data_IF_272697714640
#
_entry.id   IF_272697714640
#
_cell.length_a   1.000
_cell.length_b   1.000
_cell.length_c   1.000
_cell.angle_alpha   90.00
_cell.angle_beta   90.00
_cell.angle_gamma   90.00
#
_symmetry.space_group_name_H-M   'P 1'
#
loop_
_entity.id
_entity.type
_entity.pdbx_description
1 polymer ?
#
# COMPACT_ATOMS: atom_id res chain seq x y z
N UNK A 1 20.20 -25.02 13.53
CA UNK A 1 18.68 -25.06 12.09
C UNK A 1 19.02 -24.05 10.81
N UNK A 2 19.72 -23.78 9.57
CA UNK A 2 19.93 -23.23 8.80
C UNK A 2 18.28 -22.30 8.49
N UNK A 3 17.93 -21.06 8.82
CA UNK A 3 16.83 -20.59 8.63
C UNK A 3 17.18 -19.91 7.08
N UNK A 4 16.93 -20.71 6.15
CA UNK A 4 16.88 -20.06 4.72
C UNK A 4 15.86 -19.26 4.80
N UNK A 5 15.74 -18.07 4.17
CA UNK A 5 14.43 -17.43 3.42
C UNK A 5 13.53 -18.17 2.81
N UNK A 6 12.02 -17.95 3.39
CA UNK A 6 11.50 -18.93 2.72
C UNK A 6 10.01 -18.32 2.14
N UNK A 7 9.67 -19.07 1.03
CA UNK A 7 8.97 -18.33 -0.01
C UNK A 7 7.61 -19.58 0.21
N UNK A 8 6.43 -19.37 0.61
CA UNK A 8 5.54 -20.12 1.12
C UNK A 8 4.00 -19.95 -0.07
N UNK A 9 3.25 -20.80 -0.88
CA UNK A 9 1.90 -20.51 -1.54
C UNK A 9 1.28 -20.95 -0.80
N UNK A 10 -0.02 -20.50 -0.06
CA UNK A 10 -1.04 -21.14 0.76
C UNK A 10 -2.64 -20.70 0.32
N UNK A 11 -2.92 -20.95 -0.04
CA UNK A 11 -4.98 -20.70 -0.18
C UNK A 11 -5.67 -20.12 1.50
N UNK A 12 -6.08 -19.15 1.17
CA UNK A 12 -7.33 -17.79 2.34
C UNK A 12 -8.26 -19.21 2.52
N UNK A 13 -9.11 -18.72 3.32
CA UNK A 13 -10.45 -19.58 3.35
C UNK A 13 -11.66 -19.14 2.11
N UNK A 14 -11.17 -18.57 1.43
CA UNK A 14 -11.68 -17.78 0.16
C UNK A 14 -11.39 -18.56 -1.13
N UNK A 15 -10.24 -19.54 -1.35
CA UNK A 15 -9.55 -20.09 -2.01
C UNK A 15 -8.81 -19.35 -2.78
N UNK A 16 -8.12 -18.27 -2.56
CA UNK A 16 -7.62 -17.02 -2.82
C UNK A 16 -5.82 -17.27 -2.88
N UNK A 17 -5.26 -17.59 -3.82
CA UNK A 17 -4.19 -17.64 -3.22
C UNK A 17 -2.85 -16.92 -2.67
N UNK A 18 -2.27 -16.90 -1.92
CA UNK A 18 -1.74 -16.05 -0.84
C UNK A 18 0.28 -16.66 -0.76
N UNK A 19 0.76 -15.72 -1.03
CA UNK A 19 1.99 -15.96 -0.75
C UNK A 19 3.10 -15.28 0.73
N UNK A 20 3.40 -15.97 1.39
CA UNK A 20 4.27 -15.80 2.39
C UNK A 20 5.51 -16.13 2.39
N UNK A 21 5.93 -14.45 2.52
CA UNK A 21 7.67 -14.74 2.60
C UNK A 21 7.91 -14.62 4.01
N UNK A 22 8.91 -15.15 4.71
CA UNK A 22 9.65 -15.18 5.83
C UNK A 22 11.46 -14.95 5.56
N UNK A 23 11.53 -14.11 6.44
CA UNK A 23 13.35 -13.33 6.40
C UNK A 23 13.71 -14.94 7.63
N UNK A 24 14.93 -14.89 7.60
CA UNK A 24 15.91 -15.53 8.30
C UNK A 24 15.85 -15.28 10.03
N UNK A 25 15.58 -14.38 9.91
CA UNK A 25 15.23 -13.28 11.39
C UNK A 25 14.31 -14.02 12.08
N UNK A 26 12.91 -14.05 11.51
CA UNK A 26 11.92 -14.80 11.90
C UNK A 26 10.33 -13.58 11.27
N UNK A 27 10.93 -12.15 10.62
CA UNK A 27 9.74 -11.15 10.08
C UNK A 27 9.34 -11.98 9.40
N UNK A 28 8.21 -11.63 8.61
CA UNK A 28 7.46 -12.44 7.56
C UNK A 28 5.93 -11.28 7.02
N UNK A 29 5.95 -11.48 6.18
CA UNK A 29 5.14 -11.02 5.07
C UNK A 29 4.09 -11.45 4.15
N UNK A 30 3.17 -11.27 4.30
CA UNK A 30 1.41 -11.92 3.52
C UNK A 30 1.41 -11.22 2.14
N UNK A 31 1.35 -11.57 0.93
CA UNK A 31 0.98 -10.83 -0.05
C UNK A 31 -0.25 -11.63 -0.57
N UNK A 32 -1.72 -11.14 -1.20
CA UNK A 32 -2.61 -11.80 -1.49
C UNK A 32 -2.09 -11.78 -3.41
N UNK A 33 -2.79 -13.02 -3.82
CA UNK A 33 -3.03 -12.61 -5.42
C UNK A 33 -4.42 -11.65 -5.79
N UNK A 34 -5.08 -11.50 -5.31
CA UNK A 34 -6.21 -10.96 -4.53
C UNK A 34 -5.75 -9.49 -4.40
N UNK A 35 -6.11 -8.38 -5.79
CA UNK A 35 -5.54 -6.85 -5.74
C UNK A 35 -3.68 -7.01 -5.75
N UNK A 36 -2.88 -7.84 -5.79
CA UNK A 36 -1.43 -8.20 -5.61
C UNK A 36 -1.22 -7.49 -4.50
N UNK A 37 -1.97 -7.60 -3.27
CA UNK A 37 -2.07 -6.80 -2.37
C UNK A 37 -1.32 -7.51 -0.71
N UNK A 38 -0.31 -6.30 -0.38
CA UNK A 38 0.15 -6.98 0.79
C UNK A 38 -0.44 -6.91 1.83
N UNK A 39 -1.03 -8.01 2.89
CA UNK A 39 -1.85 -8.35 3.71
C UNK A 39 -1.31 -7.77 5.34
N UNK A 40 -0.24 -8.77 4.74
CA UNK A 40 0.57 -8.25 6.55
C UNK A 40 1.91 -8.33 6.53
N UNK A 41 2.24 -7.58 7.09
CA UNK A 41 3.51 -7.72 7.49
C UNK A 41 4.37 -7.45 9.14
N UNK A 42 5.03 -8.34 9.91
CA UNK A 42 5.45 -8.94 10.90
C UNK A 42 6.75 -8.48 11.47
N UNK A 43 7.11 -8.36 12.37
CA UNK A 43 8.42 -7.82 13.06
C UNK A 43 9.11 -9.69 13.20
N UNK A 44 10.23 -9.57 13.57
CA UNK A 44 11.06 -10.84 13.54
C UNK A 44 10.13 -11.18 14.97
N UNK A 45 9.38 -10.70 15.99
CA UNK A 45 8.52 -10.25 17.30
C UNK A 45 7.04 -11.20 16.89
N UNK A 46 6.81 -10.98 15.70
CA UNK A 46 5.50 -11.29 15.32
C UNK A 46 4.72 -10.59 15.57
N UNK A 47 5.28 -9.03 16.23
CA UNK A 47 3.96 -7.65 16.30
C UNK A 47 3.74 -7.20 14.52
N UNK A 48 2.43 -6.87 14.15
CA UNK A 48 1.93 -6.69 13.12
C UNK A 48 1.57 -5.19 12.62
N UNK A 49 2.43 -5.16 11.69
CA UNK A 49 3.01 -3.38 11.20
C UNK A 49 1.78 -2.84 10.21
N UNK A 50 0.72 -3.71 9.55
CA UNK A 50 0.24 -3.27 8.75
C UNK A 50 -1.77 -3.43 9.41
N UNK A 51 -2.38 -2.37 9.50
CA UNK A 51 -3.66 -2.03 9.91
C UNK A 51 -4.58 -3.25 8.73
N UNK A 52 -5.52 -4.17 9.14
CA UNK A 52 -6.90 -4.64 8.67
C UNK A 52 -7.62 -4.31 9.40
N UNK A 53 -8.97 -3.80 8.60
CA UNK A 53 -9.94 -3.91 9.37
C UNK A 53 -10.58 -5.50 9.40
N UNK A 54 -11.03 -5.14 10.82
CA UNK A 54 -12.27 -6.82 11.77
C UNK A 54 -13.14 -6.95 10.24
N UNK A 55 -13.94 -6.00 9.61
CA UNK A 55 -15.15 -6.17 8.77
C UNK A 55 -14.08 -6.34 7.47
N UNK A 56 -13.20 -6.20 6.86
CA UNK A 56 -12.87 -6.54 5.96
C UNK A 56 -13.42 -7.41 4.78
N UNK A 57 -13.47 -6.92 3.55
CA UNK A 57 -14.36 -8.35 2.54
C UNK A 57 -12.83 -8.41 1.82
N UNK A 58 -12.81 -9.66 2.34
CA UNK A 58 -11.49 -10.28 1.44
C UNK A 58 -11.67 -10.90 0.00
N UNK A 59 -13.20 -11.74 -0.50
CA UNK A 59 -13.35 -11.72 -1.26
C UNK A 59 -13.48 -10.83 -2.72
N UNK A 60 -12.87 -10.83 -3.35
CA UNK A 60 -13.09 -10.31 -5.34
C UNK A 60 -15.09 -10.40 -5.90
N UNK A 61 -15.54 -9.57 -6.09
CA UNK A 61 -14.65 -8.40 -6.71
C UNK A 61 -14.09 -7.02 -5.78
N UNK A 62 -14.26 -6.99 -4.23
CA UNK A 62 -14.13 -6.31 -3.60
C UNK A 62 -12.70 -5.59 -3.24
N UNK A 63 -12.36 -4.65 -3.02
CA UNK A 63 -11.07 -4.19 -2.57
C UNK A 63 -11.02 -4.72 -1.41
N UNK A 64 -10.05 -5.17 -0.76
CA UNK A 64 -9.80 -5.32 1.05
C UNK A 64 -9.19 -4.47 1.52
N UNK A 65 -10.17 -3.95 2.42
CA UNK A 65 -9.68 -2.71 3.34
C UNK A 65 -8.23 -3.07 5.14
N UNK A 66 -7.41 -2.06 4.30
CA UNK A 66 -6.00 -2.43 4.98
C UNK A 66 -5.18 -3.46 4.14
N UNK A 67 -3.82 -3.20 4.73
CA UNK A 67 -2.46 -4.01 4.27
C UNK A 67 -2.01 -3.07 3.41
N UNK A 68 -1.86 -2.98 2.44
CA UNK A 68 -1.14 -2.14 1.14
C UNK A 68 -1.82 -1.97 -0.31
N UNK A 69 -3.21 -1.72 -0.81
CA UNK A 69 -3.98 -2.07 -1.53
C UNK A 69 -2.96 -1.08 -2.86
N UNK A 70 -3.36 -1.40 -4.45
CA UNK A 70 -2.61 -0.94 -5.08
C UNK A 70 -3.53 -0.02 -6.10
N UNK A 71 -3.84 1.20 -5.88
CA UNK A 71 -4.21 2.34 -6.85
C UNK A 71 -3.76 2.49 -8.07
N UNK A 72 -4.78 1.93 -9.16
CA UNK A 72 -3.87 1.67 -10.88
C UNK A 72 -5.14 1.21 -11.72
N UNK A 73 -5.70 2.30 -12.47
CA UNK A 73 -4.88 3.42 -13.18
C UNK A 73 -4.76 4.58 -12.17
N UNK A 74 -5.83 5.03 -11.34
CA UNK A 74 -6.19 6.42 -10.76
C UNK A 74 -6.26 6.54 -9.43
N UNK A 75 -5.91 7.32 -8.84
CA UNK A 75 -5.85 7.57 -7.60
C UNK A 75 -7.35 8.65 -7.19
N UNK A 76 -8.18 8.20 -6.64
CA UNK A 76 -9.06 8.34 -5.80
C UNK A 76 -10.44 8.74 -6.97
N UNK A 77 -11.16 9.70 -7.05
CA UNK A 77 -12.31 10.24 -8.48
C UNK A 77 -11.47 11.36 -9.28
N UNK A 78 -10.05 10.58 -9.63
CA UNK A 78 -9.69 12.18 -10.63
C UNK A 78 -9.88 11.58 -11.88
N UNK A 79 -10.50 10.39 -12.28
CA UNK A 79 -10.66 10.44 -13.75
C UNK A 79 -12.27 9.43 -14.07
N UNK A 80 -12.24 8.75 -15.02
CA UNK A 80 -13.61 8.11 -15.14
C UNK A 80 -13.74 6.78 -14.58
N UNK A 81 -12.88 6.53 -13.56
CA UNK A 81 -12.90 4.92 -13.40
C UNK A 81 -13.22 4.94 -11.58
N UNK A 82 -14.13 4.02 -11.25
CA UNK A 82 -14.36 4.04 -10.18
C UNK A 82 -13.18 4.36 -9.37
N UNK A 83 -13.54 4.48 -7.99
CA UNK A 83 -12.33 4.75 -7.30
C UNK A 83 -10.99 4.42 -6.94
N UNK A 84 -9.84 5.08 -7.02
CA UNK A 84 -8.47 4.18 -7.38
C UNK A 84 -8.34 3.08 -8.08
N UNK A 85 -9.24 3.36 -9.39
CA UNK A 85 -9.36 1.80 -10.35
C UNK A 85 -9.29 0.96 -9.91
N UNK A 86 -8.84 -0.22 -10.80
CA UNK A 86 -9.36 -1.76 -11.11
C UNK A 86 -8.29 -2.54 -9.72
N UNK A 87 -6.65 -2.53 -10.50
CA UNK A 87 -5.69 -2.94 -9.58
C UNK A 87 -6.05 -3.90 -8.98
N UNK A 88 -6.62 -2.96 -7.23
CA UNK A 88 -6.89 -3.58 -6.02
C UNK A 88 -7.80 -4.73 -6.07
N UNK A 89 -8.94 -5.07 -7.14
CA UNK A 89 -9.70 -5.50 -7.37
C UNK A 89 -9.68 -6.65 -8.45
N UNK A 90 -8.47 -7.02 -9.08
CA UNK A 90 -8.51 -7.94 -9.88
C UNK A 90 -7.43 -9.02 -9.26
N UNK A 91 -7.25 -10.15 -10.05
CA UNK A 91 -6.51 -11.21 -9.46
C UNK A 91 -4.86 -11.06 -10.21
N UNK A 92 -4.20 -11.14 -10.07
CA UNK A 92 -2.75 -10.98 -10.49
C UNK A 92 -1.87 -12.55 -10.27
N UNK A 93 -1.13 -12.55 -11.24
CA UNK A 93 -0.30 -14.19 -11.05
C UNK A 93 0.84 -13.52 -10.64
N UNK A 94 1.81 -14.95 -10.25
CA UNK A 94 2.56 -15.31 -9.75
C UNK A 94 3.42 -14.40 -11.01
N UNK A 95 4.72 -13.73 -11.41
CA UNK A 95 5.71 -13.83 -12.74
C UNK A 95 6.45 -14.71 -12.97
N UNK A 96 6.55 -15.63 -13.39
CA UNK A 96 7.74 -17.20 -13.40
C UNK A 96 8.78 -16.11 -14.28
N UNK A 97 8.67 -15.29 -14.79
CA UNK A 97 9.98 -14.88 -15.82
C UNK A 97 9.82 -13.31 -15.69
N UNK A 98 10.17 -12.69 -14.76
CA UNK A 98 10.23 -11.25 -14.18
C UNK A 98 11.24 -10.57 -14.73
N UNK A 99 11.52 -9.24 -15.47
CA UNK A 99 12.50 -8.88 -15.97
C UNK A 99 13.25 -8.36 -15.00
N UNK A 100 14.78 -9.03 -15.11
CA UNK A 100 15.74 -8.42 -14.08
C UNK A 100 15.75 -7.13 -13.39
N UNK A 101 15.74 -6.90 -12.23
CA UNK A 101 15.95 -5.57 -11.19
C UNK A 101 17.68 -5.14 -11.42
N UNK A 102 18.45 -4.26 -11.13
CA UNK A 102 19.08 -3.89 -10.48
C UNK A 102 19.80 -4.88 -8.91
N UNK A 103 20.62 -5.53 -9.22
CA UNK A 103 20.75 -6.74 -8.09
C UNK A 103 21.06 -6.23 -7.00
N UNK A 104 19.96 -6.49 -5.75
CA UNK A 104 20.06 -5.68 -4.80
C UNK A 104 20.48 -7.44 -3.92
N UNK A 105 21.60 -7.23 -3.14
CA UNK A 105 22.52 -8.40 -2.73
C UNK A 105 21.30 -9.61 -2.79
N UNK A 106 21.61 -10.88 -3.33
CA UNK A 106 20.62 -11.93 -3.23
C UNK A 106 20.46 -12.59 -2.18
N UNK A 107 21.57 -12.69 -1.28
CA UNK A 107 22.02 -13.49 0.44
C UNK A 107 20.72 -12.69 1.05
N UNK A 108 19.58 -14.28 1.28
CA UNK A 108 18.73 -14.03 2.75
C UNK A 108 17.57 -13.30 2.53
N UNK A 109 17.08 -12.71 1.33
CA UNK A 109 16.18 -11.52 1.23
C UNK A 109 15.15 -12.74 0.19
N UNK A 110 13.62 -12.61 0.99
CA UNK A 110 12.47 -13.41 0.48
C UNK A 110 11.80 -12.24 -0.70
N UNK A 111 11.32 -13.00 -2.07
CA UNK A 111 10.57 -11.91 -2.48
C UNK A 111 9.58 -12.94 -3.58
N UNK A 112 8.69 -11.92 -4.07
CA UNK A 112 8.28 -12.75 -5.24
C UNK A 112 7.69 -11.43 -6.13
N UNK A 113 7.04 -11.75 -7.43
CA UNK A 113 7.09 -11.28 -8.31
C UNK A 113 5.56 -10.95 -8.84
N UNK A 114 4.70 -10.46 -8.56
CA UNK A 114 3.66 -10.30 -9.23
C UNK A 114 2.96 -9.29 -10.89
N UNK A 115 2.30 -9.98 -11.31
CA UNK A 115 1.88 -9.28 -12.93
C UNK A 115 0.19 -9.55 -13.17
N UNK A 116 -0.04 -8.18 -12.79
CA UNK A 116 -1.50 -7.75 -13.65
C UNK A 116 -1.10 -7.56 -14.82
N UNK A 117 -2.04 -8.06 -15.97
CA UNK A 117 -1.96 -7.82 -17.49
C UNK A 117 -3.51 -7.07 -17.88
N UNK A 118 -3.58 -6.53 -18.62
CA UNK A 118 -5.10 -5.71 -18.73
C UNK A 118 -6.06 -7.08 -20.02
N UNK A 119 -6.64 -7.40 -19.32
CA UNK A 119 -8.14 -8.47 -19.65
C UNK A 119 -9.14 -7.42 -20.62
N UNK A 120 -10.15 -8.67 -20.95
CA UNK A 120 -11.03 -7.63 -22.12
C UNK A 120 -11.67 -6.87 -21.36
N UNK A 121 -12.29 -7.13 -20.29
CA UNK A 121 -13.13 -6.44 -19.25
C UNK A 121 -12.75 -5.20 -19.04
N UNK A 122 -11.36 -5.25 -18.55
CA UNK A 122 -10.58 -3.64 -18.30
C UNK A 122 -10.41 -2.63 -19.62
N UNK A 123 -10.04 -3.30 -21.10
CA UNK A 123 -10.23 -2.55 -21.70
C UNK A 123 -11.26 -2.04 -22.33
N UNK A 124 -12.77 -2.77 -21.75
CA UNK A 124 -13.79 -2.07 -21.74
C UNK A 124 -14.01 -0.36 -20.85
N UNK A 125 -13.59 -0.49 -19.95
CA UNK A 125 -13.45 0.93 -19.07
C UNK A 125 -12.09 1.72 -19.52
N UNK A 126 -10.92 1.34 -19.51
CA UNK A 126 -9.55 1.94 -19.71
C UNK A 126 -8.70 1.23 -21.18
N UNK A 127 -9.17 1.81 -22.09
CA UNK A 127 -8.78 1.60 -23.51
C UNK A 127 -7.37 1.18 -23.96
N UNK A 128 -6.54 1.09 -22.86
CA UNK A 128 -4.83 0.83 -22.61
C UNK A 128 -4.84 -0.85 -22.52
N UNK A 129 -3.78 -0.85 -23.32
CA UNK A 129 -3.17 -2.92 -23.44
C UNK A 129 -2.04 -2.02 -22.43
N UNK A 130 -1.94 -3.04 -21.24
CA UNK A 130 -0.74 -3.05 -20.31
C UNK A 130 -0.16 -3.69 -19.55
N UNK A 131 1.04 -3.99 -18.74
CA UNK A 131 1.16 -4.78 -17.87
C UNK A 131 1.71 -4.48 -16.96
N UNK A 132 1.16 -4.68 -15.77
CA UNK A 132 1.79 -3.90 -14.20
C UNK A 132 2.18 -5.29 -13.66
N UNK A 133 3.83 -4.85 -13.40
CA UNK A 133 4.32 -5.89 -12.31
C UNK A 133 4.89 -4.71 -11.21
N UNK A 134 4.86 -5.99 -10.07
CA UNK A 134 5.04 -5.69 -8.32
C UNK A 134 5.96 -6.53 -7.98
N UNK A 135 7.11 -6.32 -7.28
CA UNK A 135 7.74 -7.10 -6.68
C UNK A 135 7.85 -6.80 -5.26
N UNK A 136 7.42 -7.68 -4.25
CA UNK A 136 7.09 -7.45 -2.80
C UNK A 136 8.58 -8.48 -2.34
N UNK A 137 9.72 -7.70 -1.58
CA UNK A 137 10.93 -7.85 -1.45
C UNK A 137 10.65 -7.52 0.53
N UNK A 138 11.25 -8.95 1.19
CA UNK A 138 11.36 -8.95 2.68
C UNK A 138 12.79 -8.75 3.10
N UNK A 139 13.40 -8.30 3.51
CA UNK A 139 14.76 -8.08 3.92
C UNK A 139 15.19 -9.03 4.57
N UNK A 140 16.71 -9.26 5.00
CA UNK A 140 17.11 -10.14 6.17
C UNK A 140 16.45 -9.54 7.37
N UNK A 141 16.85 -8.03 7.25
CA UNK A 141 16.18 -7.18 8.62
C UNK A 141 14.75 -6.89 8.88
N UNK A 142 14.17 -7.18 8.25
CA UNK A 142 12.51 -7.20 8.51
C UNK A 142 12.05 -6.07 7.35
N UNK A 143 13.24 -5.05 6.46
CA UNK A 143 12.41 -4.36 5.97
C UNK A 143 11.64 -4.78 4.68
N UNK A 144 11.02 -3.57 4.37
CA UNK A 144 9.13 -4.65 3.31
C UNK A 144 9.65 -3.77 1.92
N UNK A 145 10.39 -4.04 1.01
CA UNK A 145 9.77 -3.08 -0.06
C UNK A 145 9.15 -3.52 -1.39
N UNK A 146 8.65 -2.67 -2.05
CA UNK A 146 7.54 -2.94 -2.90
C UNK A 146 8.35 -1.90 -4.28
N UNK A 147 7.78 -2.90 -5.62
CA UNK A 147 9.11 -2.30 -6.65
C UNK A 147 7.70 -2.35 -7.63
N UNK A 148 7.07 -1.01 -8.09
CA UNK A 148 6.08 -1.53 -9.39
C UNK A 148 6.57 -1.11 -10.55
N UNK A 149 6.50 -1.35 -11.86
CA UNK A 149 6.84 -1.33 -12.96
C UNK A 149 5.50 -1.35 -13.99
N UNK A 150 5.42 -0.27 -14.18
CA UNK A 150 4.43 -0.19 -15.64
C UNK A 150 4.67 -0.17 -17.33
N UNK A 151 4.30 -1.30 -18.04
CA UNK A 151 4.81 -1.08 -19.62
C UNK A 151 3.73 -0.94 -20.52
N UNK A 152 3.74 -0.37 -21.01
CA UNK A 152 2.80 -0.09 -22.37
C UNK A 152 3.19 -1.03 -23.37
N UNK A 153 2.14 -2.01 -23.95
CA UNK A 153 2.06 -3.21 -24.50
C UNK A 153 1.58 -2.63 -25.91
N UNK A 154 1.12 -1.71 -26.23
CA UNK A 154 0.20 -1.57 -27.42
C UNK A 154 1.25 -0.14 -28.24
N UNK A 155 2.15 0.82 -27.45
CA UNK A 155 2.46 2.00 -28.40
C UNK A 155 1.63 2.83 -27.95
N UNK A 156 0.50 2.96 -28.07
CA UNK A 156 -0.61 4.19 -27.53
C UNK A 156 -0.25 4.67 -26.27
N UNK A 157 0.12 6.06 -26.18
CA UNK A 157 0.32 6.58 -25.32
C UNK A 157 -0.61 6.31 -24.40
N UNK A 158 -0.46 6.52 -22.74
CA UNK A 158 -1.46 6.46 -21.62
C UNK A 158 -1.25 7.16 -20.59
N UNK A 159 -1.89 8.15 -20.16
CA UNK A 159 -2.00 8.89 -18.49
C UNK A 159 -1.86 7.94 -17.26
N UNK A 160 -1.69 7.80 -16.36
CA UNK A 160 -1.93 7.00 -15.24
C UNK A 160 -1.38 8.04 -14.08
N UNK A 161 -2.62 6.91 -12.94
CA UNK A 161 -1.93 7.88 -11.44
C UNK A 161 -1.74 6.46 -10.87
N UNK A 162 -0.76 6.41 -9.92
CA UNK A 162 -0.12 5.44 -8.95
C UNK A 162 -0.20 5.59 -7.61
N UNK A 163 -0.43 4.59 -6.88
CA UNK A 163 -0.16 4.87 -5.25
C UNK A 163 -0.13 3.41 -4.82
N UNK A 164 0.20 3.71 -3.52
CA UNK A 164 0.40 2.54 -2.24
C UNK A 164 -0.26 2.62 -1.08
N UNK A 165 -1.22 2.39 -1.84
CA UNK A 165 -2.56 2.87 -0.13
C UNK A 165 -2.17 2.27 0.91
N UNK A 166 -1.06 2.47 1.37
CA UNK A 166 -0.26 1.55 2.79
C UNK A 166 -1.36 2.31 3.90
N UNK A 167 -1.66 0.68 4.77
CA UNK A 167 -2.32 1.12 6.01
C UNK A 167 -1.51 0.56 7.43
N UNK A 168 -0.89 1.48 7.94
CA UNK A 168 0.24 1.28 9.14
C UNK A 168 -0.85 0.86 10.63
N UNK A 169 -0.60 -0.31 10.69
CA UNK A 169 -1.21 -0.12 12.33
C UNK A 169 -0.40 0.51 13.34
N UNK A 170 -0.85 1.08 14.09
CA UNK A 170 -0.61 2.08 14.79
C UNK A 170 -1.08 1.88 16.44
N UNK A 171 -0.44 2.62 17.30
CA UNK A 171 -1.00 2.71 19.00
C UNK A 171 -2.04 3.06 18.73
N UNK A 172 -2.48 4.49 18.93
CA UNK A 172 -3.73 4.99 19.68
C UNK A 172 -3.03 6.45 18.21
N UNK A 173 -4.32 7.43 17.20
CA UNK A 173 -3.80 7.78 16.18
C UNK A 173 -3.40 9.18 17.14
N UNK A 174 -4.14 9.52 18.49
CA UNK A 174 -3.64 10.55 19.32
C UNK A 174 -1.84 10.53 19.45
N UNK A 175 -1.52 9.53 19.37
CA UNK A 175 -0.02 9.03 20.04
C UNK A 175 0.64 9.17 18.87
N UNK A 176 0.34 9.69 17.62
CA UNK A 176 0.87 9.51 16.23
C UNK A 176 1.22 10.94 15.95
N UNK A 177 2.05 11.37 15.15
CA UNK A 177 2.55 12.39 14.76
C UNK A 177 3.42 11.86 12.34
N UNK A 178 3.37 12.31 11.84
CA UNK A 178 4.05 12.28 10.60
C UNK A 178 5.06 13.55 10.36
N UNK A 179 6.17 13.39 9.84
CA UNK A 179 7.24 14.38 9.69
C UNK A 179 8.03 13.81 8.59
N UNK A 180 8.80 15.02 8.28
CA UNK A 180 9.25 14.93 6.45
C UNK A 180 8.32 15.84 5.50
N UNK A 181 7.14 16.31 6.40
CA UNK A 181 6.04 16.74 5.23
C UNK A 181 5.81 18.56 5.25
N UNK A 182 7.02 18.90 6.11
CA UNK A 182 6.44 20.38 7.33
C UNK A 182 7.05 21.29 5.58
N UNK A 183 6.53 22.57 5.38
CA UNK A 183 6.17 23.51 4.41
C UNK A 183 5.95 23.26 3.14
N UNK A 184 5.82 21.72 2.84
CA UNK A 184 4.87 21.21 1.47
C UNK A 184 3.85 21.79 1.46
N UNK A 185 3.25 22.02 -0.10
CA UNK A 185 2.42 22.25 -0.67
C UNK A 185 1.49 21.21 -0.62
N UNK A 186 0.19 21.02 0.20
CA UNK A 186 -0.89 19.83 0.15
C UNK A 186 -2.41 19.89 -0.17
N UNK A 187 -2.74 19.24 -0.94
CA UNK A 187 -4.12 19.50 -1.79
C UNK A 187 -5.53 18.87 -0.35
N UNK A 188 -6.37 19.74 0.07
CA UNK A 188 -7.11 19.33 0.84
C UNK A 188 -8.33 18.40 0.43
N UNK A 189 -8.73 17.25 0.62
CA UNK A 189 -9.20 16.57 0.07
C UNK A 189 -10.86 17.16 0.65
N UNK A 190 -11.31 17.37 1.76
CA UNK A 190 -11.95 17.57 2.98
C UNK A 190 -12.62 19.26 2.22
N UNK A 191 -11.83 20.12 1.99
CA UNK A 191 -11.75 21.15 1.11
C UNK A 191 -12.20 21.57 0.05
N UNK A 192 -12.46 20.66 -1.00
CA UNK A 192 -12.62 20.70 -2.70
C UNK A 192 -10.94 20.46 -3.32
N UNK A 193 -10.14 20.26 -2.28
CA UNK A 193 -8.53 20.56 -3.13
C UNK A 193 -8.21 21.65 -3.14
N UNK A 194 -8.64 22.47 -2.00
CA UNK A 194 -7.75 23.81 -1.79
C UNK A 194 -6.42 23.43 -1.56
N UNK A 195 -5.29 24.22 -2.04
CA UNK A 195 -4.12 24.02 -2.44
C UNK A 195 -3.71 25.03 -1.04
N UNK A 196 -3.02 24.60 -0.14
CA UNK A 196 -2.70 25.12 1.42
C UNK A 196 -1.26 24.39 1.69
N UNK A 197 -0.54 25.34 2.41
CA UNK A 197 1.03 24.78 2.69
C UNK A 197 0.92 24.27 4.36
N UNK A 198 1.74 22.99 4.71
CA UNK A 198 1.79 22.55 6.04
C UNK A 198 2.79 23.79 6.62
N UNK A 199 2.06 24.04 7.78
CA UNK A 199 3.25 25.25 9.00
C UNK A 199 3.51 24.50 9.82
N UNK A 200 3.08 23.30 10.41
CA UNK A 200 3.57 23.03 11.74
C UNK A 200 4.72 21.94 11.95
N UNK A 201 5.31 22.19 12.49
CA UNK A 201 6.33 21.11 12.77
C UNK A 201 6.65 19.88 12.74
N UNK A 202 5.25 19.25 13.09
CA UNK A 202 4.89 17.55 12.43
C UNK A 202 3.63 17.81 11.94
N UNK A 203 3.08 16.98 11.34
CA UNK A 203 1.73 16.74 11.32
C UNK A 203 1.18 15.89 12.43
N UNK A 204 -0.11 16.14 13.21
CA UNK A 204 -0.69 15.53 14.30
C UNK A 204 -2.31 15.46 14.18
N UNK A 205 -2.88 14.73 14.97
CA UNK A 205 -4.33 14.24 14.47
C UNK A 205 -5.30 14.70 15.67
N UNK A 206 -6.32 15.30 14.88
CA UNK A 206 -7.33 16.20 16.06
C UNK A 206 -8.70 15.63 15.42
N UNK A 207 -8.99 15.56 14.25
CA UNK A 207 -9.98 15.44 13.14
C UNK A 207 -9.35 14.68 11.72
N UNK A 208 -10.75 14.16 10.81
CA UNK A 208 -10.57 14.27 9.47
C UNK A 208 -9.23 14.65 9.27
N UNK A 209 -8.45 13.64 8.11
CA UNK A 209 -7.44 14.32 7.48
C UNK A 209 -7.66 13.34 6.03
N UNK A 210 -7.39 13.89 5.02
CA UNK A 210 -7.51 13.50 3.51
C UNK A 210 -6.77 14.81 2.32
N UNK A 211 -5.35 14.32 3.11
CA UNK A 211 -4.39 15.96 2.42
C UNK A 211 -3.63 14.59 1.16
N UNK A 212 -3.28 15.44 0.36
CA UNK A 212 -1.90 15.26 -0.61
C UNK A 212 -0.88 15.92 -0.72
N UNK A 213 -0.58 15.31 0.10
CA UNK A 213 1.65 16.22 -0.30
C UNK A 213 1.62 16.28 -1.87
N UNK A 214 2.22 17.19 -1.98
CA UNK A 214 3.02 17.60 -3.53
C UNK A 214 4.61 17.72 -3.33
N UNK A 215 5.40 16.85 -4.40
CA UNK A 215 6.55 16.88 -4.42
C UNK A 215 7.38 16.54 -3.30
N UNK A 216 6.81 15.79 -2.33
CA UNK A 216 7.78 15.66 -0.74
C UNK A 216 8.66 15.08 -1.35
N UNK A 217 9.68 14.95 0.15
CA UNK A 217 10.96 14.27 -0.39
C UNK A 217 11.10 12.91 -0.51
N UNK A 218 11.71 12.48 -0.23
CA UNK A 218 11.85 11.13 -0.84
C UNK A 218 11.87 9.73 0.42
N UNK A 219 12.01 10.65 2.03
CA UNK A 219 11.82 9.83 2.84
C UNK A 219 10.40 10.94 3.71
N UNK A 220 9.55 9.83 4.67
CA UNK A 220 8.59 10.42 5.36
C UNK A 220 8.97 9.70 6.50
N UNK A 221 8.61 10.16 8.12
CA UNK A 221 8.93 9.00 9.36
C UNK A 221 7.13 9.04 10.34
N UNK A 222 6.55 8.16 10.28
CA UNK A 222 5.21 8.22 11.11
C UNK A 222 5.79 8.00 12.39
N UNK A 223 5.91 8.65 13.38
CA UNK A 223 6.92 8.16 14.82
C UNK A 223 4.92 7.68 15.40
N UNK A 224 5.27 6.17 16.39
CA UNK A 224 4.28 5.95 17.41
C UNK A 224 4.76 6.57 18.69
N UNK A 225 4.72 6.92 19.89
CA UNK A 225 4.62 7.39 20.60
C UNK A 225 4.73 5.92 21.83
N UNK A 226 3.78 5.58 22.03
CA UNK A 226 3.36 5.16 22.83
C UNK A 226 3.96 3.24 22.59
N UNK A 227 3.97 3.18 21.05
CA UNK A 227 4.63 1.88 21.15
C UNK A 227 6.06 1.95 20.70
N UNK A 228 6.87 2.89 21.01
CA UNK A 228 7.74 3.64 20.57
C UNK A 228 8.73 3.72 20.03
N UNK A 229 8.19 3.64 18.41
CA UNK A 229 8.68 3.17 16.94
C UNK A 229 8.49 3.83 16.54
N UNK A 230 9.15 3.53 14.80
CA UNK A 230 9.03 4.74 13.86
C UNK A 230 8.88 3.96 12.25
N UNK A 231 7.84 3.90 11.90
CA UNK A 231 8.21 3.68 10.21
C UNK A 231 8.60 4.75 9.38
N UNK A 232 9.36 4.19 9.02
CA UNK A 232 10.26 5.09 7.84
C UNK A 232 9.68 5.04 6.27
N UNK A 233 9.30 5.50 5.37
CA UNK A 233 8.78 5.06 4.18
C UNK A 233 10.14 6.14 3.62
N UNK A 234 10.75 5.60 2.21
CA UNK A 234 11.27 5.22 1.36
C UNK A 234 10.68 5.71 0.30
N UNK A 235 11.12 6.37 -0.53
CA UNK A 235 9.62 6.54 -1.98
C UNK A 235 11.62 7.12 -3.16
N UNK A 236 10.97 6.31 -4.28
CA UNK A 236 11.56 6.48 -5.48
C UNK A 236 10.36 6.92 -6.58
N UNK A 237 10.18 7.97 -7.53
CA UNK A 237 9.15 7.53 -8.76
C UNK A 237 7.76 8.49 -8.28
N UNK A 238 7.37 8.15 -6.48
CA UNK A 238 6.38 8.77 -6.41
C UNK A 238 6.73 9.79 -5.83
N UNK A 239 6.02 11.03 -6.70
CA UNK A 239 6.53 12.44 -5.79
C UNK A 239 5.50 12.92 -4.10
N UNK A 240 4.31 12.24 -4.74
CA UNK A 240 3.12 12.51 -3.67
C UNK A 240 2.97 11.44 -2.56
N UNK A 241 2.76 12.28 -1.58
CA UNK A 241 2.18 11.67 0.06
C UNK A 241 0.97 12.07 -0.02
N UNK A 242 0.21 11.04 0.37
CA UNK A 242 -1.23 10.96 1.32
C UNK A 242 -1.10 10.34 2.56
N UNK A 243 -2.00 11.62 3.01
CA UNK A 243 -1.78 10.62 4.53
C UNK A 243 -3.47 11.19 4.97
N UNK A 244 -4.19 9.88 5.05
CA UNK A 244 -5.42 9.82 5.35
C UNK A 244 -6.13 9.13 6.62
N UNK A 245 -7.16 9.97 7.40
CA UNK A 245 -7.44 9.09 8.12
C UNK A 245 -8.73 9.84 8.35
N UNK A 246 -9.70 8.74 8.41
CA UNK A 246 -11.05 8.69 8.49
C UNK A 246 -12.02 9.65 9.50
N UNK A 247 -10.98 9.51 10.72
CA UNK A 247 -11.74 9.91 11.47
C UNK A 247 -13.27 9.37 12.04
N UNK A 248 -14.15 9.88 13.34
CA UNK A 248 -14.96 9.17 13.57
C UNK A 248 -16.58 8.94 12.43
N UNK A 249 -17.06 10.41 12.15
CA UNK A 249 -17.96 10.10 11.74
C UNK A 249 -17.64 9.89 9.83
N UNK A 250 -16.81 9.76 9.27
CA UNK A 250 -16.65 8.77 8.30
C UNK A 250 -16.48 7.36 8.24
N UNK A 251 -15.79 6.73 9.44
CA UNK A 251 -15.35 4.96 10.07
C UNK A 251 -16.63 4.65 10.06
N UNK A 252 -17.74 5.38 10.65
CA UNK A 252 -19.19 4.71 10.95
C UNK A 252 -19.68 4.92 9.37
N UNK A 253 -19.40 5.31 8.50
CA UNK A 253 -20.07 5.05 7.19
C UNK A 253 -19.64 4.10 6.46
N UNK A 254 -18.36 3.76 6.50
CA UNK A 254 -17.97 2.75 5.93
C UNK A 254 -18.31 1.17 5.73
N UNK A 255 -18.75 0.44 5.49
CA UNK A 255 -19.51 -0.79 5.61
C UNK A 255 -18.28 -1.97 6.13
N UNK A 256 -17.04 -1.59 5.06
CA UNK A 256 -16.00 -2.47 5.29
C UNK A 256 -15.33 -2.06 5.93
N UNK A 257 -15.19 -1.37 7.37
CA UNK A 257 -14.35 -0.72 8.11
C UNK A 257 -15.48 -0.45 10.04
N UNK A 258 -14.51 -0.86 10.79
CA UNK A 258 -14.46 -0.82 12.34
C UNK A 258 -15.03 0.52 12.74
N UNK A 259 -16.23 1.29 13.37
CA UNK A 259 -17.04 2.41 13.88
C UNK A 259 -15.70 3.07 14.26
N UNK A 260 -14.63 2.29 15.31
CA UNK A 260 -13.57 3.07 16.08
C UNK A 260 -12.01 2.69 15.56
N UNK A 261 -12.09 1.86 14.30
CA UNK A 261 -10.44 1.20 14.36
C UNK A 261 -9.81 2.48 13.88
N UNK A 262 -10.14 3.77 13.07
CA UNK A 262 -9.66 4.58 12.56
C UNK A 262 -8.27 5.49 13.68
N UNK A 263 -8.93 4.41 15.21
CA UNK A 263 -8.12 5.63 16.04
C UNK A 263 -6.47 4.54 16.03
N UNK A 264 -6.62 3.01 15.43
CA UNK A 264 -5.76 2.15 15.12
C UNK A 264 -4.95 1.96 13.24
N UNK A 265 -5.07 2.99 12.97
CA UNK A 265 -4.49 2.96 11.59
C UNK A 265 -4.28 4.16 11.12
N UNK A 266 -3.44 4.76 10.70
CA UNK A 266 -2.64 5.61 9.50
C UNK A 266 -2.33 5.34 7.74
#
# INVERSE_FOLDING_TARGET
>A
MDKSAAVEITKDENGISQVLLKSPRGASARVSLHGGQVRSWKTERGEELLFTSSKAIFKPPAAVRGGIPICFPQFGNRGSLEQHGFARNRIWVVDKNPPPLQSTNSSGKAFIDLLLKSSDDDLKIWPHSHELRLRVILTVDGCLNLISRVRNVNGKPFSFSFAYHTYFSISDISEVRVEGLETLDYLDNLCNRERLTEQGDALTFESEVDRVYLSSLDAVAVFDHEKKRTFVIKKEGLPDVVVWNPWEKKSKAITDFGDEEYKHML
#
